data_IF_043923852351
#
_entry.id   IF_043923852351
#
_cell.length_a   1.000
_cell.length_b   1.000
_cell.length_c   1.000
_cell.angle_alpha   90.00
_cell.angle_beta   90.00
_cell.angle_gamma   90.00
#
_symmetry.space_group_name_H-M   'P 1'
#
loop_
_entity.id
_entity.type
_entity.pdbx_description
1 polymer ?
#
# COMPACT_ATOMS: atom_id res chain seq x y z
N UNK A 1 -6.36 13.79 -4.19
CA UNK A 1 -6.75 13.80 -2.93
C UNK A 1 -8.08 13.90 -2.43
N UNK A 2 -8.41 12.74 -1.75
CA UNK A 2 -10.02 12.62 -2.09
C UNK A 2 -10.24 11.94 -0.41
N UNK A 3 -11.06 12.79 0.07
CA UNK A 3 -11.40 12.63 2.09
C UNK A 3 -12.76 12.74 2.24
N UNK A 4 -12.69 11.69 3.06
CA UNK A 4 -13.64 11.42 3.92
C UNK A 4 -14.53 12.43 5.05
N UNK A 5 -16.38 12.53 4.98
CA UNK A 5 -16.41 13.65 5.50
C UNK A 5 -17.95 13.14 5.80
N UNK A 6 -18.08 13.82 7.14
CA UNK A 6 -19.56 13.84 8.04
C UNK A 6 -20.32 14.76 7.07
N UNK A 7 -21.73 14.24 6.43
CA UNK A 7 -22.38 15.47 5.44
C UNK A 7 -23.37 15.85 7.15
N UNK A 8 -23.07 17.01 7.43
CA UNK A 8 -24.13 18.05 8.22
C UNK A 8 -24.10 18.71 8.05
N UNK A 9 -25.43 18.56 7.03
CA UNK A 9 -26.86 19.96 6.54
C UNK A 9 -26.94 20.59 7.49
N UNK A 10 -26.09 21.83 7.84
CA UNK A 10 -26.23 23.13 8.28
C UNK A 10 -26.86 23.78 6.95
N UNK A 11 -27.27 23.56 6.31
CA UNK A 11 -28.53 24.76 5.50
C UNK A 11 -29.39 25.29 6.07
N UNK A 12 -29.07 26.39 6.27
CA UNK A 12 -30.26 27.63 6.97
C UNK A 12 -31.26 27.08 6.22
N UNK A 13 -32.50 26.33 6.43
CA UNK A 13 -33.67 26.06 5.95
C UNK A 13 -34.83 25.60 6.53
N UNK A 14 -35.66 25.40 7.29
CA UNK A 14 -36.62 24.50 7.88
C UNK A 14 -36.28 23.16 8.27
N UNK A 15 -36.17 23.21 9.73
CA UNK A 15 -36.82 21.93 11.03
C UNK A 15 -38.64 22.39 11.13
N UNK A 16 -39.35 21.95 10.08
CA UNK A 16 -40.70 21.72 10.45
C UNK A 16 -41.41 20.13 10.72
N UNK A 17 -40.82 19.88 12.17
CA UNK A 17 -41.81 18.82 13.00
C UNK A 17 -42.98 19.10 13.41
N UNK A 18 -44.10 18.67 12.78
CA UNK A 18 -45.47 18.59 13.36
C UNK A 18 -45.78 17.26 14.19
N UNK A 19 -45.66 17.91 15.29
CA UNK A 19 -46.17 16.83 16.34
C UNK A 19 -47.17 17.77 17.19
N UNK A 20 -48.35 17.70 17.22
CA UNK A 20 -49.74 18.67 17.60
C UNK A 20 -49.35 19.91 16.86
N UNK A 21 -50.45 19.95 16.26
CA UNK A 21 -50.61 21.41 15.25
C UNK A 21 -50.89 22.58 16.54
N UNK A 22 -49.83 23.31 16.91
CA UNK A 22 -50.36 24.10 17.66
C UNK A 22 -49.91 25.55 16.69
N UNK A 23 -50.49 26.49 16.41
CA UNK A 23 -50.68 27.51 15.72
C UNK A 23 -50.07 28.50 16.32
N UNK A 24 -48.63 28.77 16.42
CA UNK A 24 -47.38 29.88 16.98
C UNK A 24 -47.08 30.66 15.81
N UNK A 25 -47.85 31.80 15.97
CA UNK A 25 -47.56 33.47 15.51
C UNK A 25 -46.25 33.65 15.56
N UNK A 26 -45.46 33.93 14.56
CA UNK A 26 -44.29 34.05 14.91
C UNK A 26 -44.14 35.64 14.29
N UNK A 27 -44.72 35.65 13.37
CA UNK A 27 -44.73 37.42 12.44
C UNK A 27 -46.02 37.79 12.72
N UNK A 28 -45.93 39.22 12.10
CA UNK A 28 -46.94 39.94 11.28
C UNK A 28 -46.31 40.86 10.59
N UNK A 29 -47.11 41.24 9.01
CA UNK A 29 -46.48 41.45 7.80
C UNK A 29 -47.50 43.05 7.42
N UNK A 30 -46.80 44.26 7.24
CA UNK A 30 -47.45 44.99 6.87
C UNK A 30 -46.57 45.67 5.77
N UNK A 31 -47.96 45.88 4.61
CA UNK A 31 -47.49 46.65 3.32
C UNK A 31 -46.73 47.95 3.59
N UNK A 32 -46.63 49.00 4.47
CA UNK A 32 -45.89 50.15 4.52
C UNK A 32 -44.78 49.73 5.89
N UNK A 33 -44.88 49.14 6.69
CA UNK A 33 -44.08 48.94 8.17
C UNK A 33 -42.81 47.25 7.57
N UNK A 34 -43.10 46.69 6.69
CA UNK A 34 -43.02 45.47 5.98
C UNK A 34 -43.08 44.30 7.03
N UNK A 35 -42.02 43.18 7.53
CA UNK A 35 -42.04 42.48 8.37
C UNK A 35 -42.12 42.88 10.08
N UNK A 36 -43.08 43.04 10.78
CA UNK A 36 -42.95 43.31 11.67
C UNK A 36 -43.02 41.56 12.61
N UNK A 37 -42.09 41.38 13.21
CA UNK A 37 -41.64 39.98 14.02
C UNK A 37 -40.12 40.06 13.78
N UNK A 38 -39.35 39.09 15.07
CA UNK A 38 -38.04 38.32 14.54
C UNK A 38 -38.16 36.98 13.74
N UNK A 39 -37.65 36.93 12.35
CA UNK A 39 -37.15 35.51 12.15
C UNK A 39 -36.05 35.26 12.51
N UNK A 40 -35.45 36.22 13.23
CA UNK A 40 -34.43 35.62 14.50
C UNK A 40 -34.41 34.27 15.18
N UNK A 41 -34.76 33.59 13.98
CA UNK A 41 -34.21 32.18 14.88
C UNK A 41 -33.60 32.00 15.75
N UNK A 42 -34.19 31.98 17.41
CA UNK A 42 -33.54 31.88 18.50
C UNK A 42 -32.78 30.78 17.91
N UNK A 43 -30.53 31.20 18.20
CA UNK A 43 -30.12 30.12 18.44
C UNK A 43 -30.30 29.26 19.37
N UNK A 44 -30.31 27.84 18.86
CA UNK A 44 -30.92 26.85 20.12
C UNK A 44 -29.84 26.78 20.99
N UNK A 45 -30.32 27.98 21.84
CA UNK A 45 -29.09 28.17 23.19
C UNK A 45 -29.13 26.94 24.10
N UNK A 46 -30.22 25.98 23.73
CA UNK A 46 -30.35 24.42 24.86
C UNK A 46 -29.79 23.30 23.89
N UNK A 47 -29.01 23.37 22.51
CA UNK A 47 -28.64 22.23 22.33
C UNK A 47 -30.16 21.98 21.49
N UNK A 48 -29.72 20.94 20.48
CA UNK A 48 -30.11 20.00 19.53
C UNK A 48 -31.19 18.87 20.82
N UNK A 49 -31.35 19.28 21.68
CA UNK A 49 -32.09 18.29 23.22
C UNK A 49 -33.64 17.82 21.95
N UNK A 50 -34.22 16.82 22.46
CA UNK A 50 -35.17 16.84 22.31
C UNK A 50 -35.58 16.24 19.91
N UNK A 51 -34.47 17.04 19.23
CA UNK A 51 -35.04 16.44 18.01
C UNK A 51 -34.11 15.00 17.74
N UNK A 52 -35.00 14.88 16.96
CA UNK A 52 -34.53 13.11 16.65
C UNK A 52 -34.12 13.48 14.89
N UNK A 53 -32.97 13.18 14.48
CA UNK A 53 -32.59 13.54 13.21
C UNK A 53 -32.39 12.23 12.64
N UNK A 54 -33.16 11.73 11.24
CA UNK A 54 -32.77 10.91 10.01
C UNK A 54 -31.58 10.84 9.56
N UNK A 55 -31.09 9.55 10.32
CA UNK A 55 -29.59 9.41 9.40
C UNK A 55 -29.52 8.34 8.51
N UNK A 56 -29.04 9.08 7.12
CA UNK A 56 -29.15 7.73 5.78
C UNK A 56 -27.49 7.29 6.26
N UNK A 57 -27.06 6.03 5.50
CA UNK A 57 -25.61 5.25 6.15
C UNK A 57 -25.51 4.49 4.86
N UNK A 58 -23.98 4.09 4.55
CA UNK A 58 -23.85 2.75 3.77
C UNK A 58 -22.92 1.93 4.55
N UNK A 59 -23.18 0.59 4.27
CA UNK A 59 -22.12 -0.26 4.87
C UNK A 59 -20.93 -0.34 4.34
N UNK A 60 -19.94 0.72 4.84
CA UNK A 60 -18.16 -0.02 4.50
C UNK A 60 -17.55 -0.17 5.83
N UNK A 61 -16.80 -1.48 6.15
CA UNK A 61 -15.55 -1.85 7.11
C UNK A 61 -14.39 -0.61 7.13
N UNK A 62 -13.97 -0.53 7.77
CA UNK A 62 -14.41 -0.48 9.71
C UNK A 62 -15.67 0.83 9.99
N UNK A 63 -16.23 1.65 9.02
CA UNK A 63 -16.89 3.12 9.04
C UNK A 63 -18.26 2.40 10.14
N UNK A 64 -19.08 1.88 8.79
CA UNK A 64 -20.38 1.27 9.36
C UNK A 64 -20.92 0.13 9.11
N UNK A 65 -20.97 -1.07 10.34
CA UNK A 65 -20.63 -2.23 9.69
C UNK A 65 -22.28 -2.73 10.74
N UNK A 66 -22.80 -3.93 10.51
CA UNK A 66 -24.52 -3.82 11.40
C UNK A 66 -23.51 -5.37 12.24
N UNK A 67 -23.55 -4.82 13.75
CA UNK A 67 -23.85 -5.37 14.51
C UNK A 67 -24.08 -7.35 14.52
N UNK A 68 -23.85 -7.67 15.12
CA UNK A 68 -24.54 -9.39 15.06
C UNK A 68 -25.48 -9.23 16.08
N UNK A 69 -26.93 -9.52 15.48
CA UNK A 69 -28.16 -9.64 16.29
C UNK A 69 -28.00 -10.43 16.68
N UNK A 70 -28.52 -10.75 18.13
CA UNK A 70 -29.15 -11.78 19.17
C UNK A 70 -30.66 -11.85 18.41
N UNK A 71 -30.98 -13.00 18.00
CA UNK A 71 -32.59 -12.72 17.52
C UNK A 71 -33.60 -12.06 18.88
N UNK A 72 -33.82 -11.28 17.66
CA UNK A 72 -35.38 -10.20 18.48
C UNK A 72 -34.80 -8.59 18.39
N UNK A 73 -33.86 -8.41 18.53
CA UNK A 73 -32.92 -7.08 18.43
C UNK A 73 -33.14 -6.24 17.47
N UNK A 74 -33.47 -4.78 17.37
CA UNK A 74 -33.21 -3.96 16.12
C UNK A 74 -31.65 -4.19 15.61
N UNK A 75 -31.69 -4.34 14.07
CA UNK A 75 -29.94 -3.69 13.75
C UNK A 75 -29.36 -3.07 14.11
N UNK A 76 -28.06 -2.91 15.16
CA UNK A 76 -27.55 -1.89 15.67
C UNK A 76 -26.69 -2.23 15.01
N UNK A 77 -26.23 -0.69 14.61
CA UNK A 77 -25.16 -0.43 13.75
C UNK A 77 -23.50 0.20 14.65
N UNK A 78 -22.41 -0.18 14.06
CA UNK A 78 -21.52 -0.04 15.20
C UNK A 78 -20.24 -0.06 13.59
N UNK A 79 -19.11 0.92 14.40
CA UNK A 79 -18.13 1.04 13.64
C UNK A 79 -18.05 2.76 13.89
N UNK A 80 -16.26 3.33 13.11
CA UNK A 80 -15.76 4.31 13.28
C UNK A 80 -16.71 5.41 13.16
N UNK A 81 -17.87 5.54 11.87
CA UNK A 81 -18.49 6.47 11.70
C UNK A 81 -19.65 6.44 12.90
N UNK A 82 -20.07 5.37 13.27
CA UNK A 82 -21.29 5.31 14.41
C UNK A 82 -21.08 6.08 15.72
N UNK A 83 -19.51 5.53 15.98
CA UNK A 83 -19.21 5.89 17.65
C UNK A 83 -18.84 7.78 17.02
N UNK A 84 -18.69 8.37 16.01
CA UNK A 84 -18.38 9.62 16.15
C UNK A 84 -20.02 10.50 15.92
N UNK A 85 -20.85 9.65 15.39
CA UNK A 85 -22.10 9.90 14.93
C UNK A 85 -22.59 10.02 16.76
N UNK A 86 -22.54 9.17 17.69
CA UNK A 86 -22.74 8.86 18.93
C UNK A 86 -22.00 10.09 19.69
N UNK A 87 -21.04 10.27 19.44
CA UNK A 87 -20.56 11.24 20.25
C UNK A 87 -20.86 12.94 20.08
N UNK A 88 -21.01 13.02 18.91
CA UNK A 88 -22.21 14.20 18.32
C UNK A 88 -23.32 14.52 19.03
N UNK A 89 -23.86 12.86 18.77
CA UNK A 89 -25.29 13.34 19.75
C UNK A 89 -25.33 13.56 21.13
N UNK A 90 -24.93 12.95 21.91
CA UNK A 90 -24.38 13.29 23.43
C UNK A 90 -23.90 14.62 23.18
N UNK A 91 -23.04 14.80 22.61
CA UNK A 91 -22.45 16.46 22.66
C UNK A 91 -23.75 18.19 22.82
N UNK A 92 -24.25 17.46 21.38
CA UNK A 92 -25.40 18.33 20.84
C UNK A 92 -26.80 18.06 21.21
N UNK A 93 -26.97 16.95 22.07
CA UNK A 93 -28.08 16.45 22.46
C UNK A 93 -29.24 15.82 21.75
N UNK A 94 -29.46 16.05 20.31
CA UNK A 94 -29.86 15.12 19.55
C UNK A 94 -30.20 13.46 20.09
N UNK A 95 -30.58 12.89 19.56
CA UNK A 95 -31.38 11.73 19.11
C UNK A 95 -31.65 10.96 17.55
N UNK A 96 -31.01 10.24 17.17
CA UNK A 96 -31.36 9.84 15.97
C UNK A 96 -31.71 8.95 15.15
N UNK A 97 -32.39 8.52 14.18
CA UNK A 97 -32.98 6.76 13.79
C UNK A 97 -32.19 6.83 12.20
N UNK A 98 -31.12 5.77 12.39
CA UNK A 98 -30.10 5.07 10.97
C UNK A 98 -31.12 4.54 10.13
N UNK A 99 -30.83 4.65 9.27
CA UNK A 99 -31.07 3.40 8.25
C UNK A 99 -29.98 3.51 6.89
N UNK A 100 -30.08 1.80 6.41
CA UNK A 100 -29.20 2.05 4.97
C UNK A 100 -30.04 2.60 3.94
N UNK A 101 -29.01 3.15 3.04
CA UNK A 101 -29.36 3.00 1.54
C UNK A 101 -29.96 2.33 0.79
N UNK A 102 -30.96 2.60 0.18
CA UNK A 102 -32.03 1.65 -0.63
C UNK A 102 -31.17 1.02 -2.16
N UNK A 103 -30.20 1.88 -2.50
CA UNK A 103 -29.76 1.28 -4.07
C UNK A 103 -27.83 0.75 -3.76
N UNK A 104 -27.79 0.87 -2.37
CA UNK A 104 -26.10 0.58 -1.92
C UNK A 104 -25.29 1.66 -2.41
N UNK A 105 -25.80 2.70 -2.67
CA UNK A 105 -24.99 3.93 -3.73
C UNK A 105 -24.64 5.08 -3.11
N UNK A 106 -22.83 5.54 -3.00
CA UNK A 106 -22.57 6.78 -2.18
C UNK A 106 -23.63 7.82 -2.37
N UNK A 107 -23.91 8.16 -4.41
CA UNK A 107 -24.43 9.45 -4.81
C UNK A 107 -23.87 9.52 -6.25
N UNK A 108 -24.09 9.44 -7.22
CA UNK A 108 -23.57 10.14 -8.94
C UNK A 108 -24.76 11.04 -9.65
N UNK A 109 -24.45 11.98 -10.29
CA UNK A 109 -25.04 12.32 -11.24
C UNK A 109 -25.72 11.39 -12.06
N UNK A 110 -26.92 11.03 -12.33
CA UNK A 110 -27.88 10.38 -13.27
C UNK A 110 -27.93 11.41 -14.50
N UNK A 111 -28.16 10.89 -16.17
CA UNK A 111 -28.24 11.57 -16.74
C UNK A 111 -29.71 12.57 -17.20
N UNK A 112 -30.75 12.29 -16.02
CA UNK A 112 -31.43 13.17 -16.07
C UNK A 112 -31.15 14.65 -15.20
N UNK A 113 -30.27 14.50 -14.46
CA UNK A 113 -29.54 15.66 -13.69
C UNK A 113 -30.21 15.25 -12.38
N UNK A 114 -30.43 14.32 -12.15
CA UNK A 114 -30.95 13.90 -10.53
C UNK A 114 -29.87 13.04 -9.79
N UNK A 115 -29.99 13.07 -8.70
CA UNK A 115 -28.93 12.35 -7.83
C UNK A 115 -29.35 11.34 -7.11
N UNK A 116 -28.70 9.89 -7.84
CA UNK A 116 -29.16 8.83 -6.82
C UNK A 116 -28.39 8.22 -5.33
N UNK A 117 -28.43 7.63 -4.60
CA UNK A 117 -27.63 7.22 -3.55
C UNK A 117 -27.99 8.36 -1.96
N UNK A 118 -27.05 8.12 -1.39
CA UNK A 118 -26.60 8.96 0.19
C UNK A 118 -27.52 10.59 -0.54
N UNK A 119 -26.65 10.76 -1.56
CA UNK A 119 -26.42 12.20 -2.11
C UNK A 119 -28.20 12.55 -2.29
N UNK A 120 -28.71 11.85 -3.30
CA UNK A 120 -30.59 11.28 -3.46
C UNK A 120 -31.04 11.71 -2.41
N UNK A 121 -30.78 11.10 -1.33
CA UNK A 121 -31.41 10.67 -0.44
C UNK A 121 -31.90 12.38 0.42
N UNK A 122 -30.50 13.05 0.67
CA UNK A 122 -29.73 14.21 1.42
C UNK A 122 -31.04 15.05 0.56
N UNK A 123 -30.89 15.45 -0.95
CA UNK A 123 -31.68 16.58 -1.95
C UNK A 123 -32.88 16.33 -1.68
N UNK A 124 -33.34 14.80 -1.56
CA UNK A 124 -34.86 14.86 -1.64
C UNK A 124 -35.45 15.25 0.05
N UNK A 125 -34.70 15.25 0.83
CA UNK A 125 -35.33 15.47 2.22
C UNK A 125 -35.73 14.54 2.76
N UNK A 126 -35.26 13.32 2.45
CA UNK A 126 -36.13 12.07 2.80
C UNK A 126 -34.76 11.55 4.51
N UNK A 127 -33.15 11.79 4.29
CA UNK A 127 -32.55 12.19 5.63
C UNK A 127 -32.24 13.56 5.72
N UNK A 128 -32.25 13.56 7.29
CA UNK A 128 -31.63 14.87 7.36
C UNK A 128 -29.88 14.73 7.78
N UNK A 129 -29.07 14.24 7.94
CA UNK A 129 -27.56 13.72 8.17
C UNK A 129 -27.39 12.43 7.22
N UNK A 130 -26.16 12.73 6.67
CA UNK A 130 -25.35 11.21 6.53
C UNK A 130 -24.15 10.93 7.09
N UNK A 131 -24.10 9.69 7.10
CA UNK A 131 -22.79 9.31 8.13
C UNK A 131 -22.66 7.66 7.42
N UNK A 132 -21.00 8.18 6.85
CA UNK A 132 -20.41 6.80 6.04
C UNK A 132 -19.03 7.33 5.82
N UNK A 133 -18.53 6.58 4.80
CA UNK A 133 -17.13 6.55 4.71
C UNK A 133 -17.66 7.74 2.96
N UNK A 134 -18.02 8.76 3.10
CA UNK A 134 -18.66 9.48 1.90
C UNK A 134 -17.29 10.40 1.78
N UNK A 135 -16.60 10.24 0.34
CA UNK A 135 -15.84 11.22 -0.38
C UNK A 135 -16.27 12.86 -0.39
N UNK A 136 -16.00 13.45 -0.01
CA UNK A 136 -16.16 14.98 -0.63
C UNK A 136 -15.15 15.25 -1.79
N UNK A 137 -16.07 15.28 -2.65
CA UNK A 137 -16.15 16.04 -4.36
C UNK A 137 -16.51 17.00 -4.74
N UNK A 138 -15.69 17.90 -5.62
CA UNK A 138 -16.36 19.21 -6.34
C UNK A 138 -17.93 18.88 -6.19
N UNK A 139 -18.38 17.89 -7.60
CA UNK A 139 -19.85 17.48 -7.62
C UNK A 139 -20.95 17.11 -6.79
N UNK A 140 -20.36 17.03 -5.46
CA UNK A 140 -21.32 16.48 -4.51
C UNK A 140 -21.43 17.58 -3.47
N UNK A 141 -20.42 18.34 -3.64
CA UNK A 141 -19.92 19.91 -2.33
C UNK A 141 -21.42 20.80 -3.40
N UNK A 142 -21.48 20.85 -4.68
CA UNK A 142 -22.28 21.81 -5.26
C UNK A 142 -23.57 21.80 -5.15
N UNK A 143 -23.90 20.22 -4.55
CA UNK A 143 -25.80 19.92 -3.83
C UNK A 143 -26.13 19.73 -2.75
N UNK A 144 -24.19 19.06 -1.87
CA UNK A 144 -25.23 19.12 -0.48
C UNK A 144 -23.63 20.15 0.21
N UNK A 145 -23.78 20.16 1.47
CA UNK A 145 -22.88 20.80 2.35
C UNK A 145 -22.14 19.98 3.11
N UNK A 146 -20.68 19.99 3.01
CA UNK A 146 -19.66 18.91 3.90
C UNK A 146 -19.21 19.63 4.94
N UNK A 147 -19.69 18.87 6.01
CA UNK A 147 -18.69 19.46 7.76
C UNK A 147 -17.04 19.03 6.96
N UNK A 148 -16.31 20.13 7.72
CA UNK A 148 -14.92 19.38 8.09
C UNK A 148 -14.84 18.14 7.78
N UNK A 149 -13.91 17.21 7.14
CA UNK A 149 -13.22 15.70 7.15
C UNK A 149 -13.22 15.28 8.55
N UNK A 150 -13.17 14.62 8.52
CA UNK A 150 -12.93 13.58 10.57
C UNK A 150 -11.90 12.97 10.11
N UNK A 151 -11.49 12.49 8.56
CA UNK A 151 -10.24 11.51 8.26
C UNK A 151 -9.74 11.66 7.25
N UNK A 152 -8.71 11.53 7.27
CA UNK A 152 -7.68 12.05 5.98
C UNK A 152 -7.01 10.41 5.41
N UNK A 153 -7.11 10.29 3.65
CA UNK A 153 -6.21 9.46 3.21
C UNK A 153 -6.35 9.51 2.00
N UNK A 154 -5.43 8.86 1.36
CA UNK A 154 -5.00 9.14 0.27
C UNK A 154 -4.91 7.87 -1.02
N UNK A 155 -5.32 7.84 -2.61
CA UNK A 155 -5.43 6.67 -3.11
C UNK A 155 -4.23 6.50 -3.49
N UNK A 156 -4.54 4.65 -2.76
CA UNK A 156 -3.20 3.81 -2.69
C UNK A 156 -3.82 2.50 -4.26
N UNK A 157 -2.12 2.05 -4.59
CA UNK A 157 -2.04 0.84 -5.34
C UNK A 157 -1.77 -0.22 -4.22
N UNK A 158 -2.98 -1.48 -4.17
CA UNK A 158 -2.70 -2.73 -3.82
C UNK A 158 -3.05 -3.35 -4.46
N UNK A 159 -1.24 -4.19 -3.91
CA UNK A 159 -0.99 -5.44 -4.94
C UNK A 159 -0.76 -6.73 -3.99
N UNK A 160 -1.00 -8.19 -4.71
CA UNK A 160 -0.21 -9.03 -4.06
C UNK A 160 0.71 -8.74 -3.39
N UNK A 161 0.81 -9.20 -2.33
CA UNK A 161 2.81 -9.19 -1.79
C UNK A 161 3.18 -10.57 -2.70
N UNK A 162 4.25 -10.32 -3.23
CA UNK A 162 5.08 -10.78 -3.70
C UNK A 162 5.58 -12.17 -3.13
N UNK A 163 5.65 -13.43 -3.46
CA UNK A 163 5.64 -14.68 -2.53
C UNK A 163 7.42 -14.70 -3.09
N UNK A 164 8.40 -14.58 -1.54
CA UNK A 164 10.16 -14.93 -1.81
C UNK A 164 10.02 -16.50 -2.01
N UNK A 165 10.82 -16.45 -3.41
CA UNK A 165 10.96 -17.65 -4.02
C UNK A 165 12.85 -17.71 -3.56
N UNK A 166 12.93 -18.97 -2.58
CA UNK A 166 14.52 -19.18 -2.14
C UNK A 166 14.57 -19.47 -3.78
N UNK A 167 15.52 -19.10 -3.89
CA UNK A 167 16.43 -19.16 -5.69
C UNK A 167 17.88 -20.42 -4.75
N UNK A 168 17.69 -21.57 -5.22
CA UNK A 168 19.05 -22.25 -5.11
C UNK A 168 19.86 -22.30 -5.11
N UNK A 169 20.28 -20.70 -5.87
CA UNK A 169 21.60 -20.16 -6.42
C UNK A 169 21.54 -19.31 -5.31
N UNK A 170 20.67 -18.44 -4.77
CA UNK A 170 21.61 -17.60 -4.02
C UNK A 170 22.71 -17.87 -2.81
N UNK A 171 23.15 -19.02 -2.79
CA UNK A 171 24.34 -19.52 -2.05
C UNK A 171 25.62 -18.72 -2.89
N UNK A 172 25.58 -18.70 -4.13
CA UNK A 172 26.44 -17.54 -5.70
C UNK A 172 26.34 -16.74 -5.60
N UNK A 173 25.12 -15.81 -5.13
CA UNK A 173 24.58 -14.49 -4.97
C UNK A 173 25.78 -13.33 -3.58
N UNK A 174 26.13 -13.96 -3.12
CA UNK A 174 27.45 -13.09 -1.92
C UNK A 174 28.34 -12.36 -3.06
N UNK A 175 28.72 -12.86 -3.90
CA UNK A 175 30.11 -12.42 -5.06
C UNK A 175 29.68 -12.63 -6.51
N UNK A 176 30.30 -11.65 -6.83
CA UNK A 176 29.97 -11.15 -8.50
C UNK A 176 30.48 -12.38 -9.09
N UNK A 177 30.28 -12.85 -10.19
CA UNK A 177 30.46 -13.56 -11.07
C UNK A 177 32.03 -13.55 -11.24
N UNK A 178 32.87 -12.07 -11.64
CA UNK A 178 34.15 -11.50 -11.65
C UNK A 178 35.02 -12.06 -10.39
N UNK A 179 34.37 -11.64 -9.50
CA UNK A 179 34.88 -12.25 -8.01
C UNK A 179 35.24 -13.96 -8.13
N UNK A 180 34.17 -14.47 -8.21
CA UNK A 180 34.50 -16.18 -8.46
C UNK A 180 35.82 -16.57 -9.62
N UNK A 181 35.63 -15.67 -10.84
CA UNK A 181 36.68 -15.99 -11.69
C UNK A 181 37.99 -15.39 -11.47
N UNK A 182 38.34 -14.71 -10.59
CA UNK A 182 38.96 -14.05 -9.82
C UNK A 182 39.37 -15.10 -8.70
N UNK A 183 38.58 -15.53 -8.28
CA UNK A 183 39.25 -16.89 -7.09
C UNK A 183 40.02 -17.67 -7.54
N UNK A 184 39.12 -18.18 -8.64
CA UNK A 184 39.40 -20.18 -9.67
C UNK A 184 40.55 -19.41 -10.38
N UNK A 185 41.05 -18.19 -11.03
CA UNK A 185 42.45 -18.12 -11.50
C UNK A 185 43.66 -17.99 -10.49
N UNK A 186 43.06 -17.41 -9.30
CA UNK A 186 44.07 -17.49 -8.33
C UNK A 186 44.79 -18.73 -7.79
N UNK A 187 44.03 -19.61 -7.50
CA UNK A 187 44.39 -21.26 -7.16
C UNK A 187 45.66 -21.89 -7.73
N UNK A 188 45.42 -21.99 -9.21
CA UNK A 188 46.57 -22.28 -10.76
C UNK A 188 47.64 -21.66 -10.52
N UNK A 189 47.31 -19.50 -10.21
CA UNK A 189 48.54 -19.15 -10.03
C UNK A 189 49.61 -19.05 -8.88
N UNK A 190 49.23 -19.60 -7.93
CA UNK A 190 49.69 -19.40 -6.42
C UNK A 190 50.42 -20.96 -6.67
N UNK A 191 49.59 -22.30 -7.00
CA UNK A 191 49.77 -23.41 -7.19
C UNK A 191 51.01 -23.50 -8.13
N UNK A 192 51.20 -23.01 -9.19
CA UNK A 192 52.16 -22.78 -10.19
C UNK A 192 53.38 -21.99 -9.37
N UNK A 193 53.46 -20.99 -8.84
CA UNK A 193 54.21 -20.02 -7.58
C UNK A 193 55.08 -21.40 -6.98
N UNK A 194 54.16 -21.97 -5.69
CA UNK A 194 54.52 -23.27 -4.74
C UNK A 194 55.28 -24.07 -6.12
N UNK A 195 54.77 -24.69 -7.13
CA UNK A 195 55.29 -25.68 -8.01
C UNK A 195 57.43 -25.17 -8.39
N UNK A 196 57.13 -24.34 -8.82
CA UNK A 196 58.43 -23.49 -9.19
C UNK A 196 59.17 -23.15 -7.80
N UNK A 197 59.09 -22.92 -6.72
CA UNK A 197 59.32 -22.56 -5.47
C UNK A 197 59.88 -24.11 -5.13
N UNK A 198 59.51 -24.69 -5.14
CA UNK A 198 59.61 -26.35 -4.67
C UNK A 198 60.71 -26.90 -5.34
N UNK A 199 60.56 -26.63 -7.16
CA UNK A 199 61.72 -27.14 -8.15
C UNK A 199 62.95 -26.20 -7.40
N UNK A 200 62.92 -25.10 -7.01
CA UNK A 200 64.12 -24.27 -7.33
C UNK A 200 65.21 -24.90 -6.24
N UNK A 201 64.16 -25.21 -4.80
CA UNK A 201 64.63 -26.00 -3.78
C UNK A 201 65.40 -27.08 -4.19
N UNK A 202 64.62 -28.33 -4.81
CA UNK A 202 65.12 -29.54 -5.35
C UNK A 202 66.07 -29.76 -6.16
N UNK A 203 66.67 -28.43 -6.66
CA UNK A 203 67.47 -28.15 -7.67
C UNK A 203 68.89 -27.47 -6.83
N UNK A 204 68.88 -27.34 -5.29
CA UNK A 204 70.23 -26.63 -4.11
C UNK A 204 70.78 -28.05 -3.86
N UNK A 205 71.87 -27.74 -3.87
CA UNK A 205 73.03 -29.05 -3.04
C UNK A 205 72.93 -29.39 -1.84
N UNK A 206 72.77 -30.58 -1.30
CA UNK A 206 72.44 -30.75 -0.19
C UNK A 206 73.28 -30.28 0.83
N UNK A 207 73.10 -29.05 1.59
CA UNK A 207 73.48 -28.60 2.78
C UNK A 207 72.86 -29.42 4.29
N UNK A 208 73.65 -30.86 4.42
CA UNK A 208 72.97 -31.36 5.14
C UNK A 208 71.97 -31.60 6.11
N UNK A 209 70.71 -31.05 5.70
CA UNK A 209 69.29 -31.68 6.51
C UNK A 209 68.74 -32.65 5.70
N UNK A 210 68.02 -34.47 5.63
CA UNK A 210 67.38 -35.02 5.14
C UNK A 210 66.34 -34.10 4.53
N UNK A 211 66.13 -33.95 2.77
CA UNK A 211 64.77 -33.50 2.80
C UNK A 211 64.02 -34.91 2.45
N UNK A 212 62.95 -35.01 3.32
CA UNK A 212 61.92 -36.22 2.68
C UNK A 212 61.63 -35.96 1.39
N UNK A 213 61.03 -36.74 0.73
CA UNK A 213 60.96 -36.53 -0.44
C UNK A 213 59.30 -36.13 -0.77
N UNK A 214 59.56 -34.87 -0.21
CA UNK A 214 58.15 -34.09 -0.67
C UNK A 214 57.72 -34.27 -2.29
N UNK A 215 56.56 -34.73 -2.83
CA UNK A 215 56.27 -34.81 -4.39
C UNK A 215 55.95 -33.18 -4.82
N UNK A 216 57.17 -33.03 -5.61
CA UNK A 216 57.52 -31.99 -6.41
C UNK A 216 56.42 -31.94 -8.00
N UNK A 217 55.55 -32.50 -7.79
CA UNK A 217 54.51 -32.31 -8.77
C UNK A 217 53.17 -31.67 -8.93
N UNK A 218 53.01 -30.67 -9.61
CA UNK A 218 52.07 -30.12 -9.97
C UNK A 218 50.56 -30.21 -9.57
N UNK A 219 50.33 -31.62 -9.51
CA UNK A 219 48.87 -31.81 -8.59
C UNK A 219 48.90 -31.93 -7.35
N UNK A 220 50.15 -31.89 -6.59
CA UNK A 220 50.41 -32.20 -5.23
C UNK A 220 50.41 -30.06 -5.04
N UNK A 221 51.13 -29.54 -5.69
CA UNK A 221 50.66 -27.79 -5.32
C UNK A 221 49.24 -27.53 -5.03
N UNK A 222 48.60 -27.89 -6.81
CA UNK A 222 47.12 -27.45 -7.18
C UNK A 222 46.51 -28.32 -5.65
N UNK A 223 46.40 -29.51 -5.27
CA UNK A 223 45.62 -30.10 -4.34
C UNK A 223 46.39 -29.16 -3.25
N UNK A 224 47.29 -28.99 -2.54
CA UNK A 224 47.80 -28.10 -1.36
C UNK A 224 46.98 -27.09 -1.13
N UNK A 225 47.23 -26.33 -2.45
CA UNK A 225 46.60 -24.77 -2.44
C UNK A 225 44.63 -24.99 -2.25
N UNK A 226 44.11 -25.70 -3.03
CA UNK A 226 42.75 -25.75 -3.15
C UNK A 226 42.17 -26.43 -1.37
N UNK A 227 42.77 -27.48 -0.97
CA UNK A 227 42.93 -28.01 0.62
C UNK A 227 42.72 -26.41 1.39
N UNK A 228 43.62 -25.94 1.22
CA UNK A 228 44.30 -24.97 1.77
C UNK A 228 42.75 -23.68 1.83
N UNK A 229 42.53 -23.57 0.90
CA UNK A 229 41.19 -22.63 0.39
C UNK A 229 39.92 -23.45 0.99
N UNK A 230 39.64 -24.28 0.97
CA UNK A 230 38.17 -24.92 1.17
C UNK A 230 38.85 -25.50 2.83
N UNK A 231 39.79 -24.83 3.71
CA UNK A 231 39.97 -25.06 5.13
C UNK A 231 40.37 -26.68 4.99
N UNK A 232 40.71 -27.53 4.75
CA UNK A 232 41.17 -28.56 4.78
C UNK A 232 42.74 -28.54 5.14
N UNK A 233 42.90 -28.33 6.31
CA UNK A 233 44.20 -28.82 6.66
C UNK A 233 45.31 -30.05 6.07
N UNK A 234 46.57 -30.09 5.76
CA UNK A 234 46.97 -30.74 5.02
C UNK A 234 48.40 -31.00 5.87
N UNK A 235 48.99 -32.34 6.02
CA UNK A 235 50.17 -32.76 6.70
C UNK A 235 51.34 -32.05 5.90
N UNK A 236 51.32 -31.10 5.12
CA UNK A 236 52.47 -30.81 4.23
C UNK A 236 53.71 -30.18 5.25
N UNK A 237 54.69 -30.53 5.41
CA UNK A 237 56.04 -29.99 5.58
C UNK A 237 56.60 -28.93 5.08
N UNK A 238 56.41 -27.66 4.66
CA UNK A 238 56.73 -26.84 4.15
C UNK A 238 58.50 -26.02 4.55
N UNK A 239 59.22 -26.81 4.08
CA UNK A 239 60.81 -26.74 4.83
C UNK A 239 61.66 -25.48 4.90
N UNK A 240 60.87 -24.53 3.49
CA UNK A 240 61.34 -23.76 3.25
C UNK A 240 60.93 -22.29 3.59
N UNK A 241 61.55 -20.99 4.33
CA UNK A 241 61.30 -19.54 4.61
C UNK A 241 60.61 -19.34 3.78
N UNK A 242 61.27 -19.16 2.26
CA UNK A 242 59.75 -18.54 1.13
C UNK A 242 58.73 -19.29 0.90
N UNK A 243 58.87 -20.49 0.85
CA UNK A 243 57.48 -21.25 0.44
C UNK A 243 56.36 -21.38 1.51
N UNK A 244 57.23 -20.88 3.20
CA UNK A 244 56.24 -20.33 4.23
C UNK A 244 55.42 -18.63 4.13
N UNK A 245 56.04 -17.99 3.63
CA UNK A 245 55.71 -17.11 3.10
C UNK A 245 54.83 -17.14 2.61
N UNK A 246 54.95 -17.46 0.87
CA UNK A 246 53.78 -17.49 0.10
C UNK A 246 52.87 -18.60 0.86
N UNK A 247 53.02 -19.30 1.39
CA UNK A 247 51.71 -20.36 2.15
C UNK A 247 50.71 -19.42 3.04
N UNK A 248 51.91 -18.56 3.78
CA UNK A 248 50.93 -17.22 5.02
C UNK A 248 50.24 -16.19 4.16
N UNK A 249 50.28 -15.82 3.27
CA UNK A 249 49.81 -15.03 2.12
C UNK A 249 48.78 -15.43 1.66
N UNK A 250 48.66 -16.67 1.34
CA UNK A 250 47.35 -17.65 0.65
C UNK A 250 46.51 -17.85 2.02
N UNK A 251 47.13 -18.19 2.78
CA UNK A 251 45.88 -18.42 4.12
C UNK A 251 45.38 -17.12 4.75
N UNK A 252 46.06 -16.00 4.48
CA UNK A 252 45.53 -14.66 4.72
C UNK A 252 44.17 -14.74 3.62
N UNK A 253 44.93 -14.34 2.73
CA UNK A 253 43.66 -14.24 1.65
C UNK A 253 42.43 -14.96 1.45
N UNK A 254 43.00 -16.62 1.68
CA UNK A 254 41.52 -17.22 1.99
C UNK A 254 40.51 -17.27 3.17
N UNK A 255 41.37 -16.38 4.19
CA UNK A 255 40.58 -16.48 5.54
C UNK A 255 39.71 -14.97 4.93
N UNK A 256 40.53 -13.79 4.33
CA UNK A 256 39.78 -12.33 3.89
C UNK A 256 38.78 -13.08 2.84
N UNK A 257 38.82 -13.76 2.34
CA UNK A 257 37.47 -14.61 1.31
C UNK A 257 36.53 -14.74 1.73
N UNK A 258 37.11 -16.04 2.83
CA UNK A 258 36.08 -16.72 3.45
C UNK A 258 34.67 -16.15 4.36
N UNK A 259 35.65 -15.14 5.44
CA UNK A 259 35.12 -14.31 6.17
C UNK A 259 34.24 -13.24 5.41
N UNK A 260 34.54 -12.39 4.53
CA UNK A 260 33.91 -11.52 3.76
C UNK A 260 32.62 -12.49 2.93
N UNK A 261 32.54 -13.75 2.30
CA UNK A 261 31.59 -14.55 2.01
C UNK A 261 30.60 -14.86 2.66
N UNK A 262 30.96 -15.34 4.42
CA UNK A 262 30.03 -15.62 5.25
C UNK A 262 29.56 -14.46 5.64
N UNK A 263 30.25 -13.09 5.85
CA UNK A 263 29.48 -11.73 6.16
C UNK A 263 28.36 -11.25 4.91
N UNK A 264 28.50 -11.63 3.93
CA UNK A 264 27.96 -11.21 2.98
C UNK A 264 26.70 -11.82 2.71
N UNK A 265 27.04 -13.39 3.29
CA UNK A 265 25.99 -14.47 2.94
C UNK A 265 25.18 -13.85 4.31
N UNK A 266 25.44 -13.59 5.10
CA UNK A 266 24.76 -13.22 6.68
C UNK A 266 24.00 -12.15 6.12
N UNK A 267 24.39 -11.09 5.36
CA UNK A 267 23.69 -10.02 5.18
C UNK A 267 22.56 -10.29 3.95
N UNK A 268 22.99 -10.83 3.16
CA UNK A 268 21.86 -11.60 1.77
C UNK A 268 21.02 -12.43 2.38
N UNK A 269 21.22 -12.91 3.61
CA UNK A 269 20.30 -13.71 4.16
C UNK A 269 19.08 -13.36 5.12
N UNK A 270 19.43 -11.81 5.17
CA UNK A 270 18.69 -10.90 6.61
C UNK A 270 17.90 -10.17 5.83
N UNK A 271 18.69 -9.90 4.30
CA UNK A 271 17.89 -8.52 3.28
C UNK A 271 16.76 -9.57 2.68
N UNK A 272 15.62 -9.64 2.93
CA UNK A 272 14.50 -10.19 2.28
C UNK A 272 14.64 -8.65 0.97
N UNK A 273 14.78 -8.71 -0.02
CA UNK A 273 13.79 -7.65 -0.92
C UNK A 273 12.61 -8.13 -1.10
N UNK A 274 12.21 -7.13 -0.93
CA UNK A 274 10.66 -7.14 -2.01
C UNK A 274 10.83 -6.22 -2.66
N UNK A 275 11.22 -6.30 -3.88
CA UNK A 275 11.69 -5.84 -5.43
C UNK A 275 9.72 -5.87 -5.90
N UNK A 276 9.36 -4.93 -5.20
CA UNK A 276 8.02 -3.83 -5.73
C UNK A 276 8.43 -3.27 -6.79
N UNK A 277 8.68 -3.74 -8.22
CA UNK A 277 8.70 -3.22 -9.71
C UNK A 277 8.03 -2.16 -9.58
N UNK A 278 6.90 -1.41 -8.91
CA UNK A 278 6.16 -0.08 -8.89
C UNK A 278 5.95 0.38 -7.66
N UNK A 279 6.00 1.93 -7.63
CA UNK A 279 6.66 2.28 -6.43
C UNK A 279 5.51 3.64 -6.80
N UNK A 280 5.40 3.89 -7.78
CA UNK A 280 4.13 5.43 -8.00
C UNK A 280 3.49 5.24 -9.09
N UNK A 281 2.89 5.80 -9.00
CA UNK A 281 1.66 6.09 -10.45
C UNK A 281 2.28 6.05 -11.97
N UNK A 282 3.42 7.02 -12.04
CA UNK A 282 4.35 6.99 -12.77
C UNK A 282 4.55 6.18 -13.81
N UNK A 283 5.32 5.09 -12.68
CA UNK A 283 5.54 3.49 -12.77
C UNK A 283 4.85 2.40 -13.35
N UNK A 284 3.48 2.99 -12.76
CA UNK A 284 2.17 2.02 -13.16
C UNK A 284 1.52 2.58 -14.91
N UNK A 285 2.06 3.93 -15.15
CA UNK A 285 1.46 4.16 -16.19
C UNK A 285 2.34 4.02 -17.48
N UNK A 286 3.92 3.25 -17.41
CA UNK A 286 4.99 3.31 -17.83
C UNK A 286 5.25 1.98 -18.44
N UNK A 287 4.70 0.66 -17.41
CA UNK A 287 3.92 -0.34 -18.23
C UNK A 287 3.09 -1.11 -18.69
N UNK A 288 3.26 -1.78 -19.22
CA UNK A 288 2.19 -2.37 -20.24
C UNK A 288 1.78 -4.31 -19.72
N UNK A 289 2.61 -4.82 -18.71
CA UNK A 289 2.36 -5.70 -18.46
C UNK A 289 1.46 -6.12 -17.20
N UNK A 290 1.40 -5.55 -16.31
CA UNK A 290 0.36 -5.15 -15.47
C UNK A 290 -1.22 -4.53 -16.05
N UNK A 291 -1.76 -5.31 -15.49
CA UNK A 291 -3.46 -4.67 -15.57
C UNK A 291 -3.94 -4.27 -14.26
N UNK A 292 -4.28 -3.16 -14.32
CA UNK A 292 -4.88 -2.16 -13.36
C UNK A 292 -6.67 -1.25 -13.77
N UNK A 293 -6.80 -1.17 -12.80
CA UNK A 293 -8.72 -0.85 -12.16
C UNK A 293 -9.11 -0.27 -11.10
N UNK A 294 -10.08 0.29 -11.17
CA UNK A 294 -10.75 1.05 -10.03
C UNK A 294 -12.13 0.44 -9.62
N UNK A 295 -12.85 1.03 -8.56
CA UNK A 295 -14.17 0.42 -8.49
C UNK A 295 -14.90 1.42 -9.36
N UNK A 296 -15.96 1.09 -9.87
CA UNK A 296 -16.54 1.83 -11.11
C UNK A 296 -17.42 2.49 -9.81
N UNK A 297 -18.09 3.84 -10.74
CA UNK A 297 -18.97 4.56 -9.79
C UNK A 297 -18.46 5.32 -8.41
N UNK A 298 -16.79 5.11 -8.53
CA UNK A 298 -16.48 5.79 -7.04
C UNK A 298 -15.60 6.43 -7.13
N UNK A 299 -15.65 7.24 -6.51
CA UNK A 299 -15.09 9.00 -6.37
C UNK A 299 -13.59 8.63 -6.80
N UNK A 300 -12.74 7.28 -6.63
CA UNK A 300 -11.26 7.23 -7.48
C UNK A 300 -11.58 7.44 -8.80
N UNK A 301 -12.77 6.45 -9.53
CA UNK A 301 -12.80 6.62 -11.00
C UNK A 301 -13.01 7.74 -11.43
N UNK A 302 -13.66 8.23 -10.66
CA UNK A 302 -14.22 10.15 -11.13
C UNK A 302 -13.01 11.10 -11.20
N UNK A 303 -12.58 10.48 -9.78
CA UNK A 303 -11.22 11.41 -10.56
C UNK A 303 -9.95 10.75 -11.46
N UNK A 304 -9.74 10.09 -11.30
CA UNK A 304 -9.08 9.30 -13.03
C UNK A 304 -9.47 9.86 -14.08
N UNK A 305 -10.87 9.75 -14.15
CA UNK A 305 -11.82 10.17 -15.49
C UNK A 305 -11.74 11.67 -15.40
N UNK A 306 -11.87 12.22 -14.30
CA UNK A 306 -11.69 14.01 -14.36
C UNK A 306 -9.68 14.45 -14.64
N UNK A 307 -9.04 14.16 -14.11
CA UNK A 307 -8.00 14.10 -14.35
C UNK A 307 -7.40 13.55 -15.99
N UNK A 308 -7.64 12.81 -16.09
CA UNK A 308 -7.69 12.10 -17.34
C UNK A 308 -7.93 12.39 -18.52
N UNK A 309 -8.79 13.36 -18.58
CA UNK A 309 -9.87 13.94 -19.78
C UNK A 309 -9.43 15.98 -19.97
N UNK A 310 -8.81 15.91 -18.45
CA UNK A 310 -8.75 17.43 -17.99
C UNK A 310 -7.70 17.56 -19.69
N UNK A 311 -7.80 18.40 -20.34
CA UNK A 311 -6.64 19.06 -21.73
C UNK A 311 -5.80 20.20 -21.09
N UNK A 312 -6.09 21.10 -20.01
CA UNK A 312 -5.75 21.98 -19.38
C UNK A 312 -4.70 21.44 -18.61
N UNK A 313 -4.99 20.13 -17.84
CA UNK A 313 -3.95 19.44 -17.09
C UNK A 313 -3.32 18.30 -17.80
N UNK A 314 -2.62 18.72 -18.71
CA UNK A 314 -1.97 17.40 -19.44
C UNK A 314 -0.90 16.42 -19.20
N UNK A 315 -1.07 16.04 -17.74
CA UNK A 315 -0.30 14.90 -16.88
C UNK A 315 -0.29 13.55 -17.73
N UNK A 316 0.68 13.85 -18.84
CA UNK A 316 0.68 12.35 -19.37
C UNK A 316 0.46 11.03 -18.47
N UNK A 317 0.83 10.71 -17.18
CA UNK A 317 0.52 10.09 -16.58
C UNK A 317 -0.88 9.34 -16.57
N UNK A 318 -1.76 10.41 -16.04
CA UNK A 318 -3.44 10.28 -15.39
C UNK A 318 -3.86 9.99 -17.09
N UNK A 319 -3.42 10.32 -18.19
CA UNK A 319 -4.16 10.58 -19.28
C UNK A 319 -3.81 8.87 -19.62
N UNK A 320 -3.00 8.23 -19.43
CA UNK A 320 -2.37 7.10 -20.33
C UNK A 320 -2.98 5.94 -18.88
N UNK A 321 -3.28 6.43 -17.72
CA UNK A 321 -3.90 5.39 -16.62
C UNK A 321 -4.98 5.62 -17.05
N UNK A 322 -5.94 6.51 -17.15
CA UNK A 322 -7.11 6.81 -17.57
C UNK A 322 -7.92 6.04 -18.68
N UNK A 323 -7.31 5.69 -19.99
CA UNK A 323 -7.07 4.80 -21.05
C UNK A 323 -7.23 3.25 -20.88
N UNK A 324 -6.41 3.01 -19.66
CA UNK A 324 -6.22 1.46 -18.99
C UNK A 324 -7.44 1.51 -18.58
N UNK A 325 -8.16 2.29 -17.63
CA UNK A 325 -8.92 2.26 -16.48
C UNK A 325 -10.72 2.44 -17.02
N UNK A 326 -10.17 3.26 -18.05
CA UNK A 326 -11.33 3.55 -19.14
C UNK A 326 -11.65 1.95 -20.36
N UNK A 327 -10.73 1.94 -20.77
CA UNK A 327 -10.86 0.58 -21.53
C UNK A 327 -12.11 -0.16 -21.54
N UNK A 328 -12.80 -0.28 -22.43
CA UNK A 328 -14.15 -1.50 -22.50
C UNK A 328 -15.12 -0.83 -21.42
N UNK A 329 -15.72 0.70 -21.53
CA UNK A 329 -15.87 1.25 -20.18
C UNK A 329 -16.08 1.30 -18.77
N UNK A 330 -14.49 0.57 -18.66
CA UNK A 330 -14.16 -0.17 -17.06
C UNK A 330 -14.52 -1.58 -17.06
N UNK A 331 -15.55 -2.29 -17.76
CA UNK A 331 -15.70 -3.19 -18.07
C UNK A 331 -14.50 -4.33 -18.00
N UNK A 332 -13.42 -3.55 -18.49
CA UNK A 332 -12.52 -5.00 -18.88
C UNK A 332 -11.32 -5.11 -17.20
N UNK A 333 -11.03 -4.09 -16.68
CA UNK A 333 -10.15 -4.21 -15.54
C UNK A 333 -10.74 -3.62 -14.57
N UNK A 334 -11.90 -2.54 -14.59
CA UNK A 334 -12.00 -2.44 -13.04
C UNK A 334 -13.18 -3.04 -12.50
N UNK A 335 -13.90 -2.47 -11.47
CA UNK A 335 -14.67 -3.56 -10.63
C UNK A 335 -15.91 -2.97 -10.15
N UNK A 336 -16.90 -3.92 -9.81
CA UNK A 336 -17.92 -3.76 -8.97
C UNK A 336 -18.27 -2.60 -7.55
N UNK A 337 -17.11 -3.58 -6.96
CA UNK A 337 -17.39 -3.48 -5.38
C UNK A 337 -15.99 -3.89 -4.95
N UNK A 338 -15.58 -3.15 -3.73
CA UNK A 338 -13.92 -3.39 -3.32
C UNK A 338 -13.89 -4.39 -2.87
N UNK A 339 -14.58 -5.30 -2.55
CA UNK A 339 -14.68 -6.66 -2.16
C UNK A 339 -14.34 -7.75 -3.27
N UNK A 340 -14.74 -7.51 -4.53
CA UNK A 340 -14.87 -8.43 -5.51
C UNK A 340 -12.95 -7.77 -6.09
N UNK A 341 -12.51 -6.53 -5.68
CA UNK A 341 -11.36 -6.26 -5.98
C UNK A 341 -10.21 -6.89 -5.15
N UNK A 342 -10.76 -6.91 -3.89
CA UNK A 342 -9.51 -7.47 -3.63
C UNK A 342 -9.69 -9.05 -3.15
N UNK A 343 -11.03 -9.34 -3.74
CA UNK A 343 -10.63 -10.81 -4.37
C UNK A 343 -10.41 -11.17 -5.35
N UNK A 344 -10.11 -10.53 -6.83
CA UNK A 344 -9.45 -10.56 -8.04
C UNK A 344 -7.89 -10.19 -7.69
N UNK A 345 -7.63 -9.26 -7.09
CA UNK A 345 -6.61 -9.26 -6.49
C UNK A 345 -5.69 -10.33 -5.50
N UNK A 346 -6.25 -10.94 -4.70
CA UNK A 346 -5.78 -11.97 -4.09
C UNK A 346 -5.88 -13.41 -5.11
N UNK A 347 -7.20 -13.42 -5.69
CA UNK A 347 -7.06 -14.81 -6.21
C UNK A 347 -6.64 -15.02 -7.56
N UNK A 348 -6.39 -13.70 -8.43
CA UNK A 348 -5.72 -13.59 -9.33
C UNK A 348 -4.56 -13.78 -9.56
N UNK A 349 -4.07 -14.17 -10.72
CA UNK A 349 -2.74 -14.55 -11.45
C UNK A 349 -1.53 -13.32 -11.06
N UNK A 350 -0.89 -12.74 -10.10
CA UNK A 350 0.14 -11.78 -10.14
C UNK A 350 0.40 -10.54 -10.60
N UNK A 351 -0.84 -10.52 -11.15
CA UNK A 351 -0.63 -9.08 -12.59
C UNK A 351 -1.82 -8.52 -12.61
N UNK A 352 -2.35 -8.55 -11.29
CA UNK A 352 -3.59 -7.32 -11.50
C UNK A 352 -3.60 -6.51 -10.26
N UNK A 353 -3.28 -5.19 -10.27
CA UNK A 353 -3.72 -3.96 -9.44
C UNK A 353 -4.58 -3.47 -9.49
N UNK A 354 -5.31 -3.36 -7.78
CA UNK A 354 -6.54 -2.67 -8.10
C UNK A 354 -6.30 -1.26 -7.11
N UNK A 355 -6.52 -0.50 -7.83
CA UNK A 355 -7.00 0.99 -7.20
C UNK A 355 -7.53 1.69 -6.31
N UNK A 356 -7.64 2.08 -5.35
CA UNK A 356 -8.63 1.71 -3.85
C UNK A 356 -8.10 2.71 -3.10
N UNK A 357 -9.22 3.04 -2.08
CA UNK A 357 -8.66 3.66 -1.12
C UNK A 357 -8.80 2.80 0.35
N UNK A 358 -7.43 2.22 0.40
CA UNK A 358 -6.89 1.62 1.41
C UNK A 358 -5.73 1.91 2.25
N UNK A 359 -5.60 3.08 2.48
CA UNK A 359 -4.61 3.27 3.53
C UNK A 359 -5.39 3.79 4.81
N UNK A 360 -5.52 2.80 5.69
CA UNK A 360 -5.82 2.65 7.18
C UNK A 360 -3.99 2.67 7.60
#
# INVERSE_FOLDING_TARGET
MLEAALVALVTSSYICMASSLQFLKLATWDSTRGLNGSLKESRIESGMQGVTVKVVTLLEEPFVMVAENILGQPKRYKGFSIDVLDALGKILGFKYEIYQVADGKYGTPTSNGSWNGIIGELISKRADLAVSAITITPERESVVDFSKRYLDYSVGILMRKSEEKINIFSLLAPFDLAVWACIAAAIPVVSVMIFILRRVQSVRPPGGHQATSVSTSLQSAIWIVYGAFVQQGGDSILGSVALRIVMGSWWLFTLIVCSSYTANLAAYLTVSRMDNTVRTFQDLSKQMDLAYGTVRDSAVYEYFRAKGTNALEQDSTFAELWRTINKNNGHEHSVSSPSEGIHKVSSGTARSKLIDFRKL
#
